data_IF_862666868619
#
_entry.id   IF_862666868619
#
_cell.length_a   1.000
_cell.length_b   1.000
_cell.length_c   1.000
_cell.angle_alpha   90.00
_cell.angle_beta   90.00
_cell.angle_gamma   90.00
#
_symmetry.space_group_name_H-M   'P 1'
#
loop_
_entity.id
_entity.type
_entity.pdbx_description
1 polymer ?
#
# COMPACT_ATOMS: atom_id res chain seq x y z
N UNK A 1 -14.11 17.13 -7.23
CA UNK A 1 -13.59 16.20 -7.45
C UNK A 1 -11.85 17.45 -7.91
N UNK A 2 -10.92 17.21 -6.68
CA UNK A 2 -9.70 18.23 -7.19
C UNK A 2 -8.84 16.88 -8.61
N UNK A 3 -8.16 17.91 -9.33
CA UNK A 3 -7.09 17.31 -9.93
C UNK A 3 -5.55 17.12 -9.95
N UNK A 4 -5.10 15.83 -9.47
CA UNK A 4 -3.58 16.20 -9.25
C UNK A 4 -2.37 15.29 -10.07
N UNK A 5 -1.64 15.81 -10.45
CA UNK A 5 -0.59 14.87 -11.35
C UNK A 5 0.00 13.80 -10.42
N UNK A 6 -0.12 12.62 -9.83
CA UNK A 6 0.38 11.61 -9.80
C UNK A 6 0.28 9.78 -10.11
N UNK A 7 1.48 9.32 -9.66
CA UNK A 7 1.88 8.12 -10.06
C UNK A 7 0.88 7.05 -9.73
N UNK A 8 -0.64 6.84 -10.08
CA UNK A 8 -1.01 5.43 -9.37
C UNK A 8 -0.25 4.25 -9.00
N UNK A 9 0.86 4.07 -9.50
CA UNK A 9 1.64 3.22 -9.09
C UNK A 9 2.21 3.03 -7.43
N UNK A 10 2.54 4.24 -7.44
CA UNK A 10 3.35 4.49 -6.33
C UNK A 10 2.39 4.83 -4.80
N UNK A 11 0.96 5.12 -5.38
CA UNK A 11 0.31 5.16 -4.16
C UNK A 11 -0.41 3.65 -4.00
N UNK A 12 -0.61 2.97 -5.23
CA UNK A 12 -1.09 1.53 -5.25
C UNK A 12 0.19 0.73 -4.55
N UNK A 13 1.43 0.97 -4.80
CA UNK A 13 2.32 0.13 -3.91
C UNK A 13 2.87 1.07 -2.83
N UNK A 14 2.23 2.12 -2.12
CA UNK A 14 2.45 2.58 -0.95
C UNK A 14 1.25 1.77 0.59
N UNK A 15 -0.07 1.31 -0.58
CA UNK A 15 -1.22 0.66 0.16
C UNK A 15 -0.82 -1.02 0.54
N UNK A 16 0.25 -1.98 -0.06
CA UNK A 16 1.00 -2.56 -0.46
C UNK A 16 1.85 -2.70 1.17
N UNK A 17 2.74 -1.94 1.09
CA UNK A 17 3.95 -1.79 2.54
C UNK A 17 2.86 -2.06 3.61
N UNK A 18 3.18 -2.93 4.28
CA UNK A 18 2.51 -3.39 5.32
C UNK A 18 3.47 -2.48 7.12
N UNK A 19 2.29 -1.76 7.17
CA UNK A 19 2.22 -0.74 8.53
C UNK A 19 3.19 -1.76 9.49
N UNK A 20 3.45 -2.83 9.58
CA UNK A 20 4.16 -3.68 10.68
C UNK A 20 5.58 -2.88 11.02
N UNK A 21 6.07 -1.95 10.10
CA UNK A 21 7.44 -1.26 10.23
C UNK A 21 7.27 -0.34 10.75
N UNK A 22 5.94 0.36 11.13
CA UNK A 22 6.02 1.64 12.17
C UNK A 22 5.90 2.76 10.55
N UNK A 23 6.27 2.34 8.77
CA UNK A 23 6.29 3.30 8.36
C UNK A 23 4.34 3.91 7.62
N UNK A 24 4.13 4.86 7.53
CA UNK A 24 3.15 5.44 7.11
C UNK A 24 2.83 6.09 5.64
N UNK A 25 2.41 5.77 4.85
CA UNK A 25 2.59 6.87 3.68
C UNK A 25 1.31 7.48 3.46
N UNK A 26 1.40 9.29 3.17
CA UNK A 26 0.58 10.30 2.63
C UNK A 26 0.98 10.17 1.63
N UNK A 27 -0.22 10.87 0.86
CA UNK A 27 -0.84 11.76 -0.45
C UNK A 27 -0.46 13.23 0.08
N UNK A 28 0.38 14.00 -0.35
CA UNK A 28 -0.02 15.34 -0.71
C UNK A 28 -0.77 16.00 -1.65
N UNK A 29 -1.73 15.63 -1.54
CA UNK A 29 -3.22 16.20 -2.76
C UNK A 29 -2.31 17.50 -3.52
N UNK A 30 -1.70 18.52 -3.14
CA UNK A 30 -1.53 19.71 -3.45
C UNK A 30 -0.45 19.12 -5.17
N UNK A 31 0.17 18.53 -4.89
CA UNK A 31 1.49 17.76 -5.63
C UNK A 31 1.38 16.68 -6.08
N UNK A 32 0.87 15.55 -6.02
CA UNK A 32 0.52 14.20 -5.88
C UNK A 32 1.94 13.52 -5.65
N UNK A 33 2.42 14.09 -4.85
CA UNK A 33 3.78 13.55 -4.22
C UNK A 33 3.16 12.20 -2.68
N UNK A 34 4.31 11.09 -2.84
CA UNK A 34 3.73 10.09 -1.67
C UNK A 34 4.52 10.29 -1.02
N UNK A 35 4.24 10.80 0.74
CA UNK A 35 5.45 10.83 1.49
C UNK A 35 5.57 9.65 2.41
N UNK A 36 6.47 9.31 2.98
CA UNK A 36 7.00 8.44 3.89
C UNK A 36 7.41 8.75 5.68
N UNK A 37 6.86 8.37 5.89
CA UNK A 37 7.10 8.45 7.46
C UNK A 37 7.02 7.57 8.41
N UNK A 38 8.31 7.73 9.23
CA UNK A 38 7.76 6.67 10.64
C UNK A 38 7.02 7.04 11.50
N UNK A 39 5.96 6.15 12.00
CA UNK A 39 5.15 6.62 12.69
C UNK A 39 5.65 7.40 14.26
N UNK A 40 6.62 6.60 15.18
CA UNK A 40 7.72 6.93 16.22
C UNK A 40 7.83 8.79 16.00
N UNK A 41 8.08 9.21 14.44
CA UNK A 41 8.15 10.62 14.41
C UNK A 41 7.24 11.65 14.92
N UNK A 42 6.16 10.48 13.96
CA UNK A 42 4.93 11.60 14.03
C UNK A 42 4.26 11.33 15.87
N UNK A 43 4.23 10.79 16.39
CA UNK A 43 3.95 10.12 17.82
C UNK A 43 4.76 11.00 18.30
N UNK A 44 6.37 11.24 18.12
CA UNK A 44 7.15 11.50 19.04
C UNK A 44 7.03 13.53 18.83
N UNK A 45 6.89 13.92 17.60
CA UNK A 45 6.61 15.34 17.36
C UNK A 45 4.87 15.86 18.43
N UNK A 46 4.25 15.08 18.07
CA UNK A 46 2.83 15.18 18.91
C UNK A 46 2.93 15.22 20.17
N UNK A 47 4.10 14.39 21.17
CA UNK A 47 4.22 14.08 22.57
C UNK A 47 5.19 15.36 22.94
N UNK A 48 6.00 16.46 22.00
CA UNK A 48 6.57 17.27 22.10
C UNK A 48 7.98 17.30 22.10
N UNK A 49 8.06 15.68 21.68
CA UNK A 49 9.78 15.57 21.94
C UNK A 49 10.53 15.99 20.29
N UNK A 50 11.43 16.55 21.06
CA UNK A 50 12.68 17.01 19.93
C UNK A 50 13.35 15.94 18.69
N UNK A 51 12.67 16.11 18.04
CA UNK A 51 14.05 14.87 16.52
C UNK A 51 14.19 15.47 16.48
N UNK A 52 15.63 15.11 16.31
CA UNK A 52 16.61 15.72 15.13
C UNK A 52 16.71 15.12 13.66
N UNK A 53 17.07 16.42 12.95
CA UNK A 53 16.89 16.19 11.17
C UNK A 53 17.93 15.03 10.91
N UNK A 54 18.80 15.09 11.75
CA UNK A 54 20.08 13.82 11.11
C UNK A 54 19.88 12.62 11.86
N UNK A 55 18.78 12.46 12.80
CA UNK A 55 18.24 10.86 13.07
C UNK A 55 17.30 10.65 11.85
N UNK A 56 16.59 11.48 11.25
CA UNK A 56 15.35 11.30 9.76
C UNK A 56 15.45 12.42 8.96
N UNK A 57 16.33 12.73 8.28
CA UNK A 57 16.39 13.88 7.47
C UNK A 57 15.17 13.99 6.47
N UNK A 58 14.53 15.02 6.45
CA UNK A 58 13.69 15.34 5.17
C UNK A 58 12.20 14.85 6.09
N UNK A 59 12.18 13.95 7.10
CA UNK A 59 10.90 13.33 7.46
C UNK A 59 10.25 14.24 8.68
N UNK A 60 11.15 14.63 9.40
CA UNK A 60 10.88 15.89 10.33
C UNK A 60 9.94 17.15 9.76
N UNK A 61 10.82 17.59 8.73
CA UNK A 61 9.93 18.74 7.84
C UNK A 61 8.53 18.16 7.20
N UNK A 62 8.28 17.04 6.69
CA UNK A 62 7.15 16.76 6.32
C UNK A 62 6.25 16.10 7.48
N UNK A 63 6.63 16.32 8.89
CA UNK A 63 5.61 15.33 9.77
C UNK A 63 5.28 16.40 10.52
N UNK A 64 5.93 17.89 10.52
CA UNK A 64 5.54 19.33 11.11
C UNK A 64 4.40 19.45 10.20
N UNK A 65 4.80 19.73 8.71
CA UNK A 65 3.80 19.83 7.52
C UNK A 65 2.48 19.08 8.22
N UNK A 66 2.56 18.12 8.15
CA UNK A 66 1.55 16.75 8.13
C UNK A 66 0.44 17.45 9.38
N UNK A 67 1.21 17.44 10.46
CA UNK A 67 0.52 17.97 11.86
C UNK A 67 -0.19 18.90 12.03
N UNK A 68 0.22 19.99 11.25
CA UNK A 68 0.02 21.57 11.12
C UNK A 68 -1.34 21.53 10.19
N UNK A 69 -1.02 20.32 9.03
CA UNK A 69 -2.59 20.31 7.68
C UNK A 69 -3.94 20.66 8.59
N UNK A 70 -4.27 21.96 9.14
CA UNK A 70 -5.38 21.62 9.34
C UNK A 70 -6.65 21.75 8.15
N UNK A 71 -6.55 21.69 6.94
CA UNK A 71 -6.79 22.03 5.40
C UNK A 71 -7.31 20.69 4.51
N UNK A 72 -6.71 19.82 5.46
CA UNK A 72 -6.31 18.11 5.00
C UNK A 72 -5.73 17.77 3.39
N UNK A 73 -5.15 18.84 3.22
CA UNK A 73 -3.66 18.76 2.54
C UNK A 73 -3.29 16.90 1.96
N UNK A 74 -2.60 16.78 3.32
CA UNK A 74 -1.87 15.36 3.32
C UNK A 74 -2.80 14.52 3.41
N UNK A 75 -3.17 13.70 2.72
CA UNK A 75 -3.96 12.07 3.36
C UNK A 75 -3.12 11.33 2.96
N UNK A 76 -3.58 10.11 4.54
CA UNK A 76 -2.98 8.89 4.52
C UNK A 76 -3.60 8.12 3.64
N UNK A 77 -2.35 7.40 3.00
CA UNK A 77 -3.03 6.14 2.05
C UNK A 77 -3.33 4.96 2.83
N UNK A 78 -4.19 4.64 2.69
CA UNK A 78 -4.66 3.40 3.83
C UNK A 78 -3.52 2.13 3.16
N UNK A 79 -3.26 1.36 4.19
CA UNK A 79 -2.44 -0.28 3.80
C UNK A 79 -3.92 -1.45 3.78
N UNK A 80 -3.66 -1.89 2.82
CA UNK A 80 -4.46 -3.21 3.58
C UNK A 80 -4.05 -4.48 4.05
N UNK A 81 -5.74 -4.59 4.99
CA UNK A 81 -5.75 -5.43 5.72
C UNK A 81 -4.97 -7.03 5.55
N UNK A 82 -4.60 -7.75 6.26
CA UNK A 82 -4.24 -9.12 5.43
C UNK A 82 -5.76 -10.01 5.40
N UNK A 83 -6.85 -9.75 5.66
CA UNK A 83 -8.10 -9.94 4.90
C UNK A 83 -8.21 -9.68 3.66
N UNK A 84 -7.72 -8.33 3.23
CA UNK A 84 -8.20 -8.05 1.79
C UNK A 84 -6.85 -8.55 0.69
N UNK A 85 -5.90 -8.96 1.53
CA UNK A 85 -4.50 -9.60 0.72
C UNK A 85 -5.24 -10.79 0.41
N UNK A 86 -5.79 -11.53 1.24
CA UNK A 86 -6.05 -12.43 1.64
C UNK A 86 -6.92 -13.09 0.57
N UNK A 87 -7.67 -12.41 0.40
CA UNK A 87 -8.93 -12.41 -1.05
C UNK A 87 -8.34 -12.39 -2.41
N UNK A 88 -7.28 -10.97 -2.54
CA UNK A 88 -6.68 -10.87 -3.28
C UNK A 88 -6.50 -12.25 -4.35
N UNK A 89 -5.60 -13.24 -2.94
CA UNK A 89 -5.17 -14.08 -3.38
C UNK A 89 -5.83 -15.23 -3.70
N UNK A 90 -7.29 -15.62 -2.82
CA UNK A 90 -7.99 -16.48 -3.26
C UNK A 90 -8.84 -16.50 -4.51
N UNK A 91 -9.29 -14.97 -5.09
CA UNK A 91 -9.70 -14.48 -6.12
C UNK A 91 -8.71 -14.70 -7.68
N UNK A 92 -7.60 -14.77 -7.33
CA UNK A 92 -6.51 -14.93 -8.19
C UNK A 92 -6.95 -16.78 -8.44
N UNK A 93 -6.66 -17.46 -7.70
CA UNK A 93 -6.47 -19.07 -7.36
C UNK A 93 -7.96 -19.90 -7.58
N UNK A 94 -8.88 -18.58 -7.47
CA UNK A 94 -10.24 -19.00 -8.62
C UNK A 94 -10.22 -18.73 -10.06
N UNK A 95 -9.11 -18.30 -10.27
CA UNK A 95 -9.13 -18.13 -11.97
C UNK A 95 -8.36 -18.90 -12.54
N UNK A 96 -8.01 -20.06 -12.35
CA UNK A 96 -6.83 -20.87 -11.93
C UNK A 96 -7.58 -22.34 -12.52
N UNK A 97 -7.67 -22.51 -14.26
CA UNK A 97 -8.09 -23.85 -14.30
C UNK A 97 -7.65 -25.00 -14.21
N UNK A 98 -6.31 -25.34 -13.74
CA UNK A 98 -5.63 -26.69 -13.46
C UNK A 98 -6.03 -26.90 -11.84
N UNK A 99 -6.67 -27.67 -11.80
CA UNK A 99 -7.36 -28.36 -10.06
C UNK A 99 -5.87 -28.55 -9.33
N UNK A 100 -5.01 -28.98 -10.16
CA UNK A 100 -3.76 -29.88 -9.09
C UNK A 100 -2.91 -28.49 -8.65
N UNK A 101 -2.94 -27.47 -9.35
CA UNK A 101 -2.01 -26.07 -8.98
C UNK A 101 -3.11 -25.00 -8.01
N UNK A 102 -4.45 -25.20 -8.46
CA UNK A 102 -5.28 -24.92 -7.17
C UNK A 102 -5.58 -25.08 -6.33
N UNK A 103 -5.30 -26.10 -6.00
CA UNK A 103 -5.14 -26.97 -4.88
C UNK A 103 -3.80 -27.05 -4.19
N UNK A 104 -2.86 -27.02 -4.61
CA UNK A 104 -1.54 -26.64 -4.27
C UNK A 104 -1.20 -25.26 -3.43
N UNK A 105 -2.28 -24.19 -4.75
CA UNK A 105 -1.79 -23.28 -4.18
C UNK A 105 -2.64 -22.47 -2.57
N UNK A 106 -3.83 -23.10 -2.49
CA UNK A 106 -4.83 -22.96 -1.58
C UNK A 106 -4.20 -23.35 -0.05
N UNK A 107 -4.12 -24.60 -0.76
CA UNK A 107 -3.02 -25.40 0.44
C UNK A 107 -1.66 -24.33 1.53
N UNK A 108 -1.67 -23.34 0.29
CA UNK A 108 -0.33 -22.13 1.14
C UNK A 108 -1.13 -21.41 2.35
N UNK A 109 -2.53 -21.06 2.03
CA UNK A 109 -3.35 -19.85 2.31
C UNK A 109 -3.53 -20.48 4.14
N UNK A 110 -2.53 -20.97 4.33
CA UNK A 110 -3.32 -20.77 6.62
C UNK A 110 -2.09 -20.20 6.83
N UNK A 111 -2.32 -20.32 7.76
CA UNK A 111 -1.93 -19.06 9.34
C UNK A 111 -0.85 -18.32 8.98
N UNK A 112 0.31 -17.88 9.84
CA UNK A 112 1.75 -16.86 9.72
C UNK A 112 1.95 -17.27 8.43
N UNK A 113 2.71 -16.24 7.71
CA UNK A 113 3.37 -17.10 6.22
C UNK A 113 3.11 -16.94 5.22
N UNK A 114 1.32 -17.12 5.37
CA UNK A 114 0.25 -17.71 4.27
C UNK A 114 0.97 -17.03 2.63
N UNK A 115 1.12 -15.46 2.56
CA UNK A 115 1.66 -14.59 1.45
C UNK A 115 2.97 -15.08 1.04
N UNK A 116 3.75 -15.43 1.70
CA UNK A 116 5.09 -16.02 1.50
C UNK A 116 5.26 -17.08 0.65
N UNK A 117 4.58 -18.31 1.38
CA UNK A 117 4.37 -19.94 1.00
C UNK A 117 3.56 -19.72 -0.31
N UNK A 118 2.76 -18.61 -0.24
CA UNK A 118 2.01 -18.76 -1.69
C UNK A 118 3.04 -18.16 -2.85
N UNK A 119 4.23 -17.19 -2.48
CA UNK A 119 4.92 -16.69 -3.68
C UNK A 119 5.98 -17.76 -4.06
N UNK A 120 6.20 -17.97 -3.24
CA UNK A 120 7.21 -19.39 -2.81
C UNK A 120 6.41 -21.02 -3.80
N UNK A 121 5.14 -21.11 -3.57
CA UNK A 121 4.65 -21.96 -4.42
C UNK A 121 4.52 -21.80 -5.54
N UNK A 122 4.25 -20.21 -6.21
CA UNK A 122 3.29 -19.90 -7.79
C UNK A 122 4.85 -19.84 -8.42
N UNK A 123 5.74 -19.66 -8.02
CA UNK A 123 7.07 -19.59 -8.38
C UNK A 123 7.34 -20.92 -9.23
N UNK A 124 6.77 -22.13 -9.08
CA UNK A 124 7.01 -22.85 -9.77
C UNK A 124 6.50 -22.96 -11.28
N UNK A 125 5.62 -22.23 -11.28
CA UNK A 125 4.79 -21.97 -12.43
C UNK A 125 4.70 -20.53 -13.15
N UNK A 126 6.39 -20.08 -13.95
CA UNK A 126 6.69 -18.42 -13.86
C UNK A 126 5.73 -18.18 -14.65
N UNK A 127 4.67 -18.79 -15.76
CA UNK A 127 3.72 -17.75 -16.53
C UNK A 127 2.54 -17.60 -15.48
N UNK A 128 2.25 -18.43 -14.36
CA UNK A 128 0.85 -18.29 -13.25
C UNK A 128 1.55 -17.34 -12.23
N UNK A 129 2.99 -17.15 -11.89
CA UNK A 129 3.85 -15.75 -11.37
C UNK A 129 3.26 -14.35 -12.12
N UNK A 130 3.92 -14.53 -13.43
CA UNK A 130 3.44 -13.21 -13.96
C UNK A 130 2.08 -13.10 -14.61
N UNK A 131 1.09 -13.82 -14.19
CA UNK A 131 -0.03 -13.32 -14.12
C UNK A 131 -0.91 -13.38 -13.36
N UNK A 132 -0.22 -13.36 -11.93
CA UNK A 132 0.02 -13.13 -10.46
C UNK A 132 0.19 -11.39 -9.69
N UNK A 133 1.08 -11.35 -10.74
CA UNK A 133 1.75 -10.33 -10.72
C UNK A 133 0.77 -8.96 -11.37
N UNK A 134 0.45 -9.19 -12.97
CA UNK A 134 -0.50 -8.75 -13.18
C UNK A 134 -1.67 -8.29 -12.31
N UNK A 135 -2.05 -9.46 -12.34
CA UNK A 135 -3.55 -9.70 -11.31
C UNK A 135 -3.55 -9.07 -10.06
N UNK A 136 -2.24 -8.86 -9.01
CA UNK A 136 -2.00 -8.20 -7.68
C UNK A 136 -1.94 -7.08 -7.74
N UNK A 137 -1.13 -6.28 -9.20
CA UNK A 137 -0.96 -5.21 -9.75
C UNK A 137 -2.27 -3.99 -9.91
N UNK A 138 -3.21 -4.45 -10.75
CA UNK A 138 -4.40 -4.17 -11.09
C UNK A 138 -5.43 -4.04 -9.58
N UNK A 139 -5.63 -5.07 -9.24
CA UNK A 139 -6.49 -4.90 -7.70
C UNK A 139 -5.89 -3.78 -7.15
N UNK A 140 -4.63 -3.57 -6.81
CA UNK A 140 -3.57 -2.74 -6.21
C UNK A 140 -4.10 -1.25 -6.43
N UNK A 141 -4.14 -1.00 -8.39
CA UNK A 141 -4.39 0.28 -8.84
C UNK A 141 -5.90 0.28 -8.43
N UNK A 142 -7.00 -0.68 -8.46
CA UNK A 142 -8.28 -0.49 -8.23
C UNK A 142 -8.86 0.05 -7.23
N UNK A 143 -8.25 -0.35 -5.62
CA UNK A 143 -8.34 0.04 -4.49
C UNK A 143 -7.76 1.48 -4.90
N UNK A 144 -6.63 1.89 -4.95
CA UNK A 144 -5.86 3.00 -5.25
C UNK A 144 -7.19 4.31 -5.55
N UNK A 145 -7.47 3.95 -7.08
CA UNK A 145 -8.73 5.10 -7.37
C UNK A 145 -10.10 4.63 -6.58
N UNK A 146 -10.11 3.78 -6.41
CA UNK A 146 -11.35 3.87 -5.15
C UNK A 146 -11.17 4.95 -4.02
N UNK A 147 -9.77 4.75 -3.35
CA UNK A 147 -9.36 5.66 -2.27
C UNK A 147 -9.24 7.08 -2.35
N UNK A 148 -8.63 7.41 -4.11
CA UNK A 148 -8.52 8.31 -4.33
C UNK A 148 -10.06 9.05 -4.60
N UNK A 149 -11.02 8.51 -5.02
CA UNK A 149 -12.46 8.89 -5.59
C UNK A 149 -13.22 8.84 -4.16
N UNK A 150 -12.82 8.21 -3.50
CA UNK A 150 -13.38 8.83 -1.81
C UNK A 150 -12.78 10.14 -1.38
N UNK A 151 -11.74 10.49 -1.40
CA UNK A 151 -11.14 11.29 -0.70
C UNK A 151 -11.34 12.72 -1.63
N UNK A 152 -12.09 12.40 -3.10
CA UNK A 152 -12.92 13.30 -3.88
C UNK A 152 -11.46 14.15 -4.82
N UNK A 153 -9.95 13.18 -4.98
CA UNK A 153 -9.47 13.44 -5.94
C UNK A 153 -9.53 12.53 -7.23
N UNK A 154 -8.85 13.61 -8.16
CA UNK A 154 -8.97 12.24 -9.70
C UNK A 154 -7.37 12.85 -10.59
N UNK A 155 -6.90 11.67 -11.09
CA UNK A 155 -5.85 11.68 -11.87
C UNK A 155 -6.12 12.77 -12.84
N UNK A 156 -4.58 13.60 -12.95
CA UNK A 156 -4.96 14.48 -14.23
C UNK A 156 -4.15 13.69 -15.39
N UNK A 157 -4.40 14.37 -16.38
CA UNK A 157 -3.65 13.44 -17.77
C UNK A 157 -2.26 14.55 -17.96
#
# INVERSE_FOLDING_TARGET
>A
MKKVPLDIDEVAFAMEIQSGNGMLSYLDTDTGEVIKIFSYIIDGLEAGEEISAAEAPGMVEYAEEILEDEMGRFMEIPTLSSEESYEIMIHFIETIKSEPVRNALLGTLQGKGALRRFRETIARWPELEQQWFAYHDKRLREEALRWLASIGVEISS
#
